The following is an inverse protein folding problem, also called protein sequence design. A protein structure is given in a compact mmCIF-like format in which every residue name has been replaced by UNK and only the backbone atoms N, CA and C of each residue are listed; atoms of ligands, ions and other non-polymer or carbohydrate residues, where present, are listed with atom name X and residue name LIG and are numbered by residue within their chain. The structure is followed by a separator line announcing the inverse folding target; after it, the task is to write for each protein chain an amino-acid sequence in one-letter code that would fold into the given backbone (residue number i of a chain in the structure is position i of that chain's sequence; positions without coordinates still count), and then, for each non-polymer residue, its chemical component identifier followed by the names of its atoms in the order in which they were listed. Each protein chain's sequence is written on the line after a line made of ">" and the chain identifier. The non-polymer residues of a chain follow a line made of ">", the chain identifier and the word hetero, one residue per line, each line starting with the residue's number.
data_IF_529795615295
#
_entry.id   IF_529795615295
#
_cell.length_a   1.000
_cell.length_b   1.000
_cell.length_c   1.000
_cell.angle_alpha   90.00
_cell.angle_beta   90.00
_cell.angle_gamma   90.00
#
_symmetry.space_group_name_H-M   'P 1'
#
loop_
_entity.id
_entity.type
_entity.pdbx_description
1 polymer ?
#
# COMPACT_ATOMS: atom_id res chain seq x y z
N UNK A 1 0.15 39.62 -1.53
CA UNK A 1 1.42 40.13 -1.71
C UNK A 1 1.98 40.44 -2.81
N UNK A 2 1.89 41.35 -3.77
CA UNK A 2 3.01 41.44 -4.47
C UNK A 2 4.17 42.36 -3.83
N UNK A 3 5.34 41.69 -3.86
CA UNK A 3 6.03 42.12 -3.26
C UNK A 3 6.25 43.24 -3.96
N UNK A 4 6.66 44.34 -3.30
CA UNK A 4 6.95 45.97 -3.93
C UNK A 4 8.83 46.01 -4.05
N UNK A 5 8.22 45.23 -5.44
CA UNK A 5 10.07 45.69 -6.24
C UNK A 5 9.26 46.52 -7.43
N UNK A 6 9.32 47.60 -7.24
CA UNK A 6 9.83 48.75 -8.40
C UNK A 6 11.38 48.71 -8.96
N UNK A 7 11.69 48.17 -9.84
CA UNK A 7 13.05 48.18 -10.07
C UNK A 7 12.95 49.71 -10.63
N UNK A 8 14.04 50.44 -10.07
CA UNK A 8 14.11 52.26 -10.37
C UNK A 8 15.46 51.87 -10.85
N UNK A 9 16.19 52.11 -11.84
CA UNK A 9 17.51 52.55 -12.87
C UNK A 9 18.24 52.82 -11.91
N UNK A 10 19.68 51.73 -11.89
CA UNK A 10 20.95 52.18 -11.28
C UNK A 10 21.11 52.27 -9.83
N UNK A 11 21.17 50.46 -9.31
CA UNK A 11 22.49 50.36 -8.82
C UNK A 11 22.83 50.77 -6.71
N UNK A 12 21.24 50.83 -6.59
CA UNK A 12 20.80 51.25 -5.00
C UNK A 12 19.50 51.01 -5.04
N UNK A 13 19.32 50.19 -3.71
CA UNK A 13 18.42 49.16 -3.74
C UNK A 13 18.00 49.91 -1.92
N UNK A 14 16.86 50.63 -2.37
CA UNK A 14 16.65 51.58 -0.86
C UNK A 14 15.62 51.16 -0.37
N UNK A 15 15.80 50.64 0.88
CA UNK A 15 14.56 50.07 2.33
C UNK A 15 13.86 50.54 2.34
N UNK A 16 12.78 51.57 2.33
CA UNK A 16 11.87 52.03 2.96
C UNK A 16 11.28 51.54 4.28
N UNK A 17 11.22 52.29 5.46
CA UNK A 17 10.82 51.43 6.22
C UNK A 17 9.34 51.18 6.60
N UNK A 18 8.75 49.59 6.08
CA UNK A 18 7.42 49.47 6.30
C UNK A 18 7.07 49.58 7.59
N UNK A 19 6.06 50.39 7.39
CA UNK A 19 4.97 50.87 8.97
C UNK A 19 3.71 49.96 9.22
N UNK A 20 3.73 49.33 8.18
CA UNK A 20 2.13 47.65 8.44
C UNK A 20 2.38 47.36 9.75
N UNK A 21 1.24 46.90 10.10
CA UNK A 21 1.61 45.82 10.87
C UNK A 21 0.92 44.72 10.26
N UNK A 22 1.87 43.52 10.35
CA UNK A 22 1.84 42.01 10.01
C UNK A 22 0.51 41.35 10.41
N UNK A 23 -0.13 42.16 11.57
CA UNK A 23 -1.11 41.46 12.18
C UNK A 23 -2.89 41.79 11.11
N UNK A 24 -2.96 42.17 10.66
CA UNK A 24 -4.32 42.27 9.42
C UNK A 24 -4.61 41.49 8.34
N UNK A 25 -3.13 41.09 7.91
CA UNK A 25 -3.17 40.00 6.62
C UNK A 25 -3.43 38.80 6.47
N UNK A 26 -5.28 38.12 6.52
CA UNK A 26 -5.43 37.25 6.09
C UNK A 26 -5.27 36.82 5.16
N UNK A 27 -4.05 35.55 5.45
CA UNK A 27 -2.99 35.11 4.53
C UNK A 27 -3.63 33.34 3.81
N UNK A 28 -4.91 33.29 4.51
CA UNK A 28 -5.95 32.12 4.18
C UNK A 28 -7.35 32.74 3.77
N UNK A 29 -7.86 32.18 3.01
CA UNK A 29 -9.42 32.79 2.86
C UNK A 29 -9.97 31.42 2.39
N UNK A 30 -11.02 30.97 3.92
CA UNK A 30 -11.31 29.93 3.79
C UNK A 30 -12.62 29.80 2.42
N UNK A 31 -12.49 28.79 1.67
CA UNK A 31 -13.12 28.83 0.23
C UNK A 31 -12.85 30.08 -1.13
N UNK A 32 -11.46 30.16 -1.14
CA UNK A 32 -11.13 31.03 -2.48
C UNK A 32 -10.17 29.64 -3.30
N UNK A 33 -10.94 29.33 -4.24
CA UNK A 33 -11.02 28.12 -5.18
C UNK A 33 -10.13 28.59 -5.93
N UNK A 34 -8.81 28.54 -6.18
CA UNK A 34 -8.02 28.77 -7.14
C UNK A 34 -7.84 27.45 -7.92
N UNK A 35 -7.55 27.27 -9.74
CA UNK A 35 -7.05 26.28 -9.98
C UNK A 35 -5.16 26.49 -9.69
N UNK A 36 -4.91 25.14 -8.79
CA UNK A 36 -3.18 25.28 -8.67
C UNK A 36 -2.71 23.89 -9.60
N UNK A 37 -1.80 24.18 -10.61
CA UNK A 37 -1.26 23.08 -11.60
C UNK A 37 0.23 23.04 -10.38
N UNK A 38 0.26 21.52 -10.15
CA UNK A 38 1.50 20.82 -9.33
C UNK A 38 2.79 21.22 -10.70
N UNK A 39 3.71 22.18 -10.53
CA UNK A 39 4.54 21.68 -11.88
C UNK A 39 5.53 20.34 -11.84
N UNK A 40 6.59 20.37 -10.79
CA UNK A 40 7.13 19.09 -10.81
C UNK A 40 7.49 18.88 -9.07
N UNK A 41 7.96 17.62 -8.81
CA UNK A 41 7.98 16.53 -7.99
C UNK A 41 9.10 16.37 -8.21
N UNK A 42 10.49 16.91 -7.46
CA UNK A 42 11.70 17.09 -7.20
C UNK A 42 12.43 15.78 -5.66
N UNK A 43 13.18 15.41 -6.00
CA UNK A 43 13.72 14.39 -4.36
C UNK A 43 15.34 14.58 -4.57
N UNK A 44 15.81 14.81 -3.90
CA UNK A 44 17.62 15.26 -3.59
C UNK A 44 18.17 13.22 -4.12
N UNK A 45 17.79 12.26 -3.41
CA UNK A 45 18.16 11.03 -3.80
C UNK A 45 17.06 9.85 -4.27
N UNK A 46 17.37 8.87 -4.59
CA UNK A 46 16.22 8.02 -5.28
C UNK A 46 15.46 7.34 -3.53
N UNK A 47 16.08 7.41 -2.16
CA UNK A 47 15.13 7.22 -1.13
C UNK A 47 14.54 8.43 -1.05
N UNK A 48 14.86 9.56 -1.12
CA UNK A 48 13.59 10.63 -1.32
C UNK A 48 12.78 10.73 -2.02
N UNK A 49 13.11 10.49 -3.24
CA UNK A 49 11.99 9.75 -4.03
C UNK A 49 10.46 9.38 -3.93
N UNK A 50 9.15 10.91 -4.00
CA UNK A 50 7.84 10.15 -3.59
C UNK A 50 7.33 9.99 -5.06
N UNK A 51 7.38 8.06 -4.78
CA UNK A 51 6.56 7.57 -5.60
C UNK A 51 5.14 7.43 -6.06
N UNK A 52 4.98 6.84 -7.10
CA UNK A 52 3.30 6.87 -7.30
C UNK A 52 2.48 5.99 -5.81
N UNK A 53 3.02 5.25 -5.19
CA UNK A 53 2.49 4.27 -4.23
C UNK A 53 2.22 5.63 -2.79
N UNK A 54 3.33 6.90 -2.95
CA UNK A 54 2.88 7.59 -1.87
C UNK A 54 2.63 9.26 -2.28
N UNK A 55 2.00 9.12 -3.89
CA UNK A 55 0.69 9.81 -4.37
C UNK A 55 -0.15 9.45 -3.81
N UNK A 56 -1.24 10.50 -3.47
CA UNK A 56 -2.69 10.51 -3.56
C UNK A 56 -3.35 10.06 -4.55
N UNK A 57 -4.47 9.44 -4.97
CA UNK A 57 -5.23 9.35 -6.05
C UNK A 57 -6.60 10.05 -5.97
N UNK A 58 -6.80 10.63 -6.69
CA UNK A 58 -7.99 12.04 -6.55
C UNK A 58 -9.43 10.84 -6.23
N UNK A 59 -10.01 12.18 -5.40
CA UNK A 59 -11.15 11.29 -5.18
C UNK A 59 -12.45 10.24 -6.05
N UNK A 60 -12.28 11.01 -7.45
CA UNK A 60 -13.29 10.41 -8.55
C UNK A 60 -12.55 9.15 -8.85
N UNK A 61 -10.67 8.76 -8.66
CA UNK A 61 -10.43 7.47 -9.22
C UNK A 61 -10.66 6.48 -7.67
N UNK A 62 -10.27 6.78 -6.71
CA UNK A 62 -10.35 6.28 -5.58
C UNK A 62 -11.96 5.66 -5.36
N UNK A 63 -12.96 6.40 -5.83
CA UNK A 63 -14.39 6.22 -5.76
C UNK A 63 -14.78 5.13 -7.13
N UNK A 64 -13.90 5.20 -7.97
CA UNK A 64 -14.35 4.55 -9.29
C UNK A 64 -13.79 3.17 -8.86
N UNK A 65 -12.54 2.89 -8.11
CA UNK A 65 -11.71 2.23 -7.82
C UNK A 65 -12.63 1.23 -6.86
N UNK A 66 -12.80 1.79 -6.01
CA UNK A 66 -13.57 1.28 -4.89
C UNK A 66 -15.09 0.70 -5.79
N UNK A 67 -15.80 1.77 -6.38
CA UNK A 67 -16.37 0.96 -6.92
C UNK A 67 -17.07 -0.23 -7.93
N UNK A 68 -15.67 -0.63 -8.44
CA UNK A 68 -15.37 -1.85 -9.26
C UNK A 68 -15.51 -3.30 -8.74
N UNK A 69 -15.44 -3.28 -7.04
CA UNK A 69 -14.95 -4.42 -6.21
C UNK A 69 -16.20 -4.46 -4.96
N UNK A 70 -17.29 -3.54 -5.23
CA UNK A 70 -18.09 -3.16 -4.29
C UNK A 70 -17.94 -2.99 -3.04
N UNK A 71 -17.27 -1.29 -2.66
CA UNK A 71 -16.42 -0.89 -1.87
C UNK A 71 -16.01 -1.92 -0.89
N UNK A 72 -15.13 -2.90 -1.48
CA UNK A 72 -13.71 -3.44 -0.64
C UNK A 72 -13.16 -4.32 -1.31
N UNK A 73 -11.73 -3.21 -1.40
CA UNK A 73 -10.38 -3.57 -2.70
C UNK A 73 -9.35 -4.00 -1.44
N UNK A 74 -8.81 -4.90 -1.96
CA UNK A 74 -7.64 -5.52 -1.98
C UNK A 74 -6.87 -5.76 -2.62
N UNK A 75 -5.68 -5.32 -2.31
CA UNK A 75 -4.41 -4.94 -3.24
C UNK A 75 -3.16 -5.67 -2.34
N UNK A 76 -2.73 -6.92 -3.25
CA UNK A 76 -1.33 -7.23 -2.85
C UNK A 76 0.13 -6.80 -3.30
N UNK A 77 1.07 -6.38 -2.54
CA UNK A 77 2.43 -5.56 -2.64
C UNK A 77 3.33 -6.69 -2.43
N UNK A 78 4.45 -6.15 -2.92
CA UNK A 78 5.60 -6.50 -2.82
C UNK A 78 6.44 -6.03 -1.84
N UNK A 79 7.77 -6.28 -0.93
CA UNK A 79 8.56 -5.07 -0.66
C UNK A 79 9.08 -4.01 -1.63
N UNK A 80 9.00 -4.23 -2.75
CA UNK A 80 9.77 -3.46 -3.81
C UNK A 80 8.36 -1.83 -3.83
N UNK A 81 6.79 -2.43 -3.36
CA UNK A 81 6.20 -1.32 -3.08
C UNK A 81 5.01 -0.92 -2.13
N UNK A 82 6.30 -0.95 -0.93
CA UNK A 82 5.53 -1.34 1.06
C UNK A 82 4.21 -0.22 0.49
N UNK A 83 3.30 -0.33 1.23
CA UNK A 83 1.70 0.35 1.34
C UNK A 83 2.02 0.96 3.02
N UNK A 84 2.55 2.44 2.41
CA UNK A 84 3.16 3.18 3.43
C UNK A 84 1.80 3.97 3.51
N UNK A 85 1.21 4.77 2.28
CA UNK A 85 0.09 5.49 2.82
C UNK A 85 -1.36 4.77 3.42
N UNK A 86 -1.59 4.80 4.70
CA UNK A 86 -2.74 4.91 5.32
C UNK A 86 -4.11 5.71 5.05
N UNK A 87 -4.40 6.78 4.88
CA UNK A 87 -5.74 7.61 4.91
C UNK A 87 -5.87 7.96 3.33
N UNK A 88 -5.50 7.47 2.60
CA UNK A 88 -5.60 7.65 0.74
C UNK A 88 -5.35 6.64 0.18
N UNK A 89 -5.75 5.84 -1.00
CA UNK A 89 -5.76 5.24 -2.05
C UNK A 89 -4.19 5.88 -2.66
N UNK A 90 -3.00 4.75 -3.13
CA UNK A 90 -2.07 5.41 -4.03
C UNK A 90 -2.70 5.21 -4.93
N UNK A 91 -2.26 6.15 -6.02
CA UNK A 91 -2.30 7.07 -7.61
C UNK A 91 -1.66 5.69 -8.31
N UNK A 92 -0.71 5.34 -7.60
CA UNK A 92 -0.44 3.77 -8.26
C UNK A 92 -1.30 2.94 -8.50
N UNK A 93 -2.36 2.54 -7.77
CA UNK A 93 -3.28 1.77 -7.88
C UNK A 93 -4.38 1.98 -8.80
N UNK A 94 -4.60 3.48 -8.39
CA UNK A 94 -6.03 3.94 -10.03
C UNK A 94 -5.38 4.12 -10.82
N UNK A 95 -3.78 4.00 -11.32
CA UNK A 95 -3.29 4.24 -12.65
C UNK A 95 -3.59 2.62 -13.35
N UNK A 96 -3.38 1.68 -12.39
CA UNK A 96 -3.29 0.36 -13.58
C UNK A 96 -4.80 -0.35 -13.78
N UNK A 97 -4.28 -1.05 -14.45
CA UNK A 97 -5.61 -1.75 -14.83
C UNK A 97 -6.34 -2.63 -13.68
N UNK A 98 -7.06 -2.68 -12.75
CA UNK A 98 -7.52 -3.62 -12.18
C UNK A 98 -7.39 -5.23 -12.40
N UNK A 99 -7.33 -5.79 -13.05
CA UNK A 99 -6.89 -6.83 -13.41
C UNK A 99 -5.66 -7.52 -12.44
N UNK A 100 -4.31 -6.23 -12.50
CA UNK A 100 -3.09 -6.30 -12.50
C UNK A 100 -2.93 -6.48 -10.71
N UNK A 101 -4.56 -5.49 -10.41
CA UNK A 101 -4.53 -5.37 -8.71
C UNK A 101 -5.18 -6.55 -8.00
N UNK A 102 -6.25 -7.08 -8.45
CA UNK A 102 -6.46 -8.99 -8.49
C UNK A 102 -6.03 -9.57 -8.53
N UNK A 103 -4.44 -9.81 -8.76
CA UNK A 103 -3.70 -10.98 -8.19
C UNK A 103 -2.33 -10.41 -7.85
N UNK A 104 -1.43 -11.19 -7.08
CA UNK A 104 0.14 -11.16 -6.87
C UNK A 104 0.85 -12.17 -7.34
N UNK A 105 2.05 -11.94 -8.22
CA UNK A 105 3.35 -12.16 -8.27
C UNK A 105 4.54 -12.32 -7.81
N UNK A 106 5.09 -12.60 -6.98
CA UNK A 106 6.10 -12.96 -6.10
C UNK A 106 7.23 -13.94 -6.87
N UNK A 107 8.67 -13.87 -6.40
CA UNK A 107 10.06 -14.66 -6.73
C UNK A 107 10.50 -14.83 -5.52
N UNK A 108 10.56 -16.06 -5.30
CA UNK A 108 11.20 -16.55 -3.85
C UNK A 108 12.41 -17.75 -4.13
N UNK A 109 12.94 -17.42 -3.05
CA UNK A 109 13.91 -18.85 -2.81
C UNK A 109 13.63 -20.06 -1.81
N UNK A 110 14.01 -21.30 -2.27
CA UNK A 110 13.70 -22.51 -1.52
C UNK A 110 14.69 -22.12 0.24
N UNK A 111 13.64 -22.16 1.36
CA UNK A 111 13.93 -21.99 2.70
C UNK A 111 13.96 -20.11 3.11
N UNK A 112 13.53 -19.75 1.81
CA UNK A 112 13.14 -18.25 2.57
C UNK A 112 11.79 -18.14 3.31
N UNK A 113 11.79 -17.45 4.48
CA UNK A 113 10.86 -16.61 4.81
C UNK A 113 10.02 -15.31 3.95
N UNK A 114 9.46 -16.02 3.21
CA UNK A 114 9.14 -14.52 2.07
C UNK A 114 7.81 -13.83 2.95
N UNK A 115 7.85 -12.23 2.79
CA UNK A 115 7.43 -11.32 2.88
C UNK A 115 6.77 -10.49 1.98
N UNK A 116 5.11 -10.45 2.14
CA UNK A 116 4.63 -9.58 0.89
C UNK A 116 3.30 -9.01 2.22
N UNK A 117 2.60 -7.71 1.53
CA UNK A 117 1.55 -7.07 2.75
C UNK A 117 0.17 -7.53 1.72
N UNK A 118 -0.94 -7.38 1.93
CA UNK A 118 -2.47 -7.35 1.22
C UNK A 118 -2.78 -5.99 2.34
N UNK A 119 -3.42 -4.49 0.97
CA UNK A 119 -3.82 -3.99 1.26
C UNK A 119 -5.46 -4.31 1.97
N UNK A 120 -6.13 -3.67 2.51
CA UNK A 120 -7.51 -4.06 2.72
C UNK A 120 -8.11 -2.28 2.94
N UNK A 121 -8.73 -2.15 1.49
CA UNK A 121 -9.47 -0.72 1.33
C UNK A 121 -10.67 -0.75 1.28
N UNK A 122 -11.72 0.39 1.83
CA UNK A 122 -12.87 0.39 1.82
C UNK A 122 -13.60 1.52 1.86
N UNK A 123 -14.90 1.50 1.14
CA UNK A 123 -15.76 2.65 1.10
C UNK A 123 -16.45 2.71 2.72
N UNK A 124 -16.63 2.15 3.90
CA UNK A 124 -17.51 1.93 5.28
C UNK A 124 -16.43 1.16 5.72
N UNK A 125 -17.35 1.54 7.01
CA UNK A 125 -16.33 0.70 7.98
C UNK A 125 -15.88 -0.74 7.77
N UNK A 126 -15.22 -1.60 8.10
CA UNK A 126 -15.19 -3.41 7.92
C UNK A 126 -14.34 -3.66 9.19
N UNK A 127 -14.59 -4.97 9.71
CA UNK A 127 -13.60 -5.96 10.18
C UNK A 127 -13.17 -6.97 9.33
N UNK A 128 -12.43 -6.96 9.61
CA UNK A 128 -11.00 -8.70 8.89
C UNK A 128 -10.83 -9.35 9.72
N UNK A 129 -11.67 -10.46 9.69
CA UNK A 129 -11.79 -11.37 10.41
C UNK A 129 -11.11 -12.58 10.55
N UNK A 130 -10.61 -13.00 9.49
CA UNK A 130 -9.32 -14.18 8.80
C UNK A 130 -8.95 -13.41 7.60
N UNK A 131 -7.46 -14.19 7.85
CA UNK A 131 -7.31 -14.05 6.18
C UNK A 131 -6.08 -15.45 6.02
N UNK A 132 -6.27 -16.10 4.75
CA UNK A 132 -5.62 -17.64 4.90
C UNK A 132 -5.93 -17.89 3.57
N UNK A 133 -5.26 -19.06 3.08
CA UNK A 133 -5.15 -19.66 1.80
C UNK A 133 -6.56 -20.38 1.58
N UNK A 134 -7.30 -20.40 0.57
CA UNK A 134 -8.27 -20.88 0.18
C UNK A 134 -8.23 -22.59 0.06
N UNK A 135 -6.89 -22.49 -0.58
CA UNK A 135 -5.79 -24.14 -0.53
C UNK A 135 -4.84 -24.32 -0.72
N UNK A 136 -4.10 -25.82 -0.71
CA UNK A 136 -2.72 -25.18 -0.91
C UNK A 136 -2.27 -24.66 -1.90
N UNK A 137 -1.08 -23.89 -2.02
CA UNK A 137 -0.25 -23.38 -2.93
C UNK A 137 0.20 -24.48 -3.78
N UNK A 138 -0.23 -24.48 -5.54
CA UNK A 138 0.29 -26.15 -6.10
C UNK A 138 0.86 -25.73 -7.04
N UNK A 139 1.44 -26.75 -7.44
CA UNK A 139 1.96 -26.64 -9.27
C UNK A 139 1.02 -27.43 -10.07
N UNK A 140 0.95 -26.75 -11.49
CA UNK A 140 0.42 -27.97 -12.14
C UNK A 140 0.58 -29.81 -12.29
N UNK A 141 1.91 -30.04 -11.39
CA UNK A 141 1.66 -31.14 -11.42
C UNK A 141 1.30 -31.81 -10.23
N UNK A 142 0.71 -31.18 -9.29
CA UNK A 142 -0.01 -31.68 -7.59
C UNK A 142 1.18 -31.42 -6.55
N UNK A 143 2.13 -31.19 -6.76
CA UNK A 143 3.59 -30.64 -5.85
C UNK A 143 2.70 -29.27 -5.26
N UNK A 144 2.47 -29.51 -3.90
CA UNK A 144 2.24 -28.63 -3.02
C UNK A 144 2.54 -27.87 -1.82
N UNK A 145 2.64 -26.77 -1.62
CA UNK A 145 3.31 -26.08 -0.18
C UNK A 145 1.84 -26.18 0.93
N UNK A 146 1.89 -26.42 1.86
CA UNK A 146 0.48 -26.98 2.96
C UNK A 146 -0.40 -25.05 3.29
N UNK A 147 -1.03 -24.96 4.01
CA UNK A 147 -2.07 -24.05 3.65
C UNK A 147 -1.71 -23.34 5.35
N UNK A 148 -1.02 -24.10 6.02
CA UNK A 148 -0.03 -23.40 7.47
C UNK A 148 1.02 -22.63 6.82
N UNK A 149 1.77 -22.81 5.48
CA UNK A 149 2.76 -22.04 4.92
C UNK A 149 2.86 -20.84 4.83
N UNK A 150 1.69 -20.26 4.70
CA UNK A 150 1.29 -18.51 4.78
C UNK A 150 0.58 -18.58 6.01
N UNK A 151 0.87 -16.84 6.77
CA UNK A 151 0.26 -16.82 8.24
C UNK A 151 0.24 -15.37 7.75
N UNK A 152 -0.92 -15.24 8.30
CA UNK A 152 -1.50 -13.37 8.13
C UNK A 152 -1.04 -12.59 9.49
N UNK A 153 0.05 -12.20 9.80
CA UNK A 153 0.74 -11.58 11.12
C UNK A 153 -0.16 -10.89 12.35
N UNK A 154 -1.18 -9.76 11.50
CA UNK A 154 -1.88 -9.41 11.85
C UNK A 154 -2.84 -10.01 12.91
N UNK A 155 -3.13 -11.11 12.64
CA UNK A 155 -4.60 -11.81 12.65
C UNK A 155 -4.61 -13.00 13.84
N UNK A 156 -3.25 -13.55 13.89
CA UNK A 156 -2.34 -14.19 14.67
C UNK A 156 -1.23 -14.51 14.71
N UNK A 157 -0.82 -15.04 15.98
CA UNK A 157 0.88 -14.87 16.52
C UNK A 157 0.73 -15.70 17.68
N UNK A 158 2.10 -15.39 18.19
CA UNK A 158 2.50 -15.91 19.78
C UNK A 158 3.15 -14.74 20.40
N UNK A 159 2.16 -14.70 21.47
CA UNK A 159 2.82 -12.79 22.45
C UNK A 159 4.08 -13.72 23.01
N UNK A 160 4.69 -12.51 23.50
CA UNK A 160 6.18 -12.54 24.34
C UNK A 160 5.69 -13.66 25.62
N UNK A 161 4.90 -14.30 25.87
CA UNK A 161 4.69 -15.13 26.81
C UNK A 161 4.74 -16.77 26.12
N UNK A 162 4.61 -16.69 25.12
CA UNK A 162 4.90 -18.01 24.12
C UNK A 162 3.04 -18.09 24.35
N UNK A 163 2.07 -17.26 24.25
CA UNK A 163 0.78 -17.15 24.28
C UNK A 163 0.45 -17.80 23.04
N UNK A 164 -0.92 -18.47 22.15
CA UNK A 164 -1.44 -18.02 20.70
C UNK A 164 -1.92 -17.05 20.89
N UNK A 165 -2.26 -16.20 20.02
CA UNK A 165 -3.72 -15.07 20.17
C UNK A 165 -4.51 -15.02 18.84
N UNK A 166 -5.75 -14.93 18.24
CA UNK A 166 -6.38 -14.55 17.51
C UNK A 166 -6.76 -12.86 17.31
N UNK A 167 -6.90 -12.65 16.52
CA UNK A 167 -7.16 -10.85 16.37
C UNK A 167 -7.73 -10.39 15.39
N UNK A 168 -8.76 -9.30 15.42
CA UNK A 168 -9.02 -9.02 14.40
C UNK A 168 -8.57 -7.87 13.80
N UNK A 169 -8.94 -7.12 12.60
CA UNK A 169 -8.70 -5.63 12.47
C UNK A 169 -9.40 -4.91 11.36
N UNK A 170 -9.86 -3.63 12.43
CA UNK A 170 -10.62 -2.50 11.67
C UNK A 170 -10.45 -1.80 10.85
N UNK A 171 -10.81 -1.58 9.65
CA UNK A 171 -10.47 -0.45 9.14
C UNK A 171 -12.11 0.38 8.87
N UNK A 172 -11.05 1.86 8.69
CA UNK A 172 -12.01 2.69 8.52
C UNK A 172 -12.60 3.42 6.91
N UNK A 173 -13.83 3.52 7.24
CA UNK A 173 -14.23 4.49 6.01
C UNK A 173 -13.15 5.55 5.46
N UNK A 174 -12.89 4.62 3.61
CA UNK A 174 -12.04 5.67 3.13
C UNK A 174 -10.75 5.19 3.81
N UNK A 175 -10.51 4.73 4.60
CA UNK A 175 -8.63 4.23 5.17
C UNK A 175 -8.16 2.99 4.19
N UNK A 176 -6.76 2.88 4.46
CA UNK A 176 -6.10 1.49 4.23
C UNK A 176 -5.12 0.90 5.35
N UNK A 177 -5.53 -0.45 5.06
CA UNK A 177 -4.77 -0.83 6.20
C UNK A 177 -3.78 -2.28 5.29
N UNK A 178 -2.48 -2.25 5.78
CA UNK A 178 -1.42 -3.47 5.63
C UNK A 178 -1.70 -4.53 6.19
N UNK A 179 -2.16 -5.44 6.16
CA UNK A 179 -1.98 -6.94 6.48
C UNK A 179 -0.96 -7.75 6.08
N UNK A 180 0.35 -7.70 6.63
CA UNK A 180 1.30 -8.43 6.79
C UNK A 180 1.82 -10.11 6.70
N UNK A 181 1.65 -10.72 5.29
CA UNK A 181 1.80 -12.02 5.19
C UNK A 181 3.50 -12.56 5.11
N UNK A 182 3.82 -13.41 6.00
CA UNK A 182 5.02 -14.37 5.79
C UNK A 182 4.55 -15.89 5.43
N UNK A 183 5.19 -16.09 3.87
CA UNK A 183 5.55 -17.30 3.75
C UNK A 183 6.56 -18.01 3.51
N UNK A 184 6.28 -19.33 4.59
CA UNK A 184 7.37 -20.24 5.47
C UNK A 184 8.02 -20.93 3.99
N UNK A 185 8.85 -20.89 3.28
CA UNK A 185 8.91 -22.02 1.89
C UNK A 185 9.70 -23.15 2.75
N UNK A 186 9.57 -24.06 2.36
CA UNK A 186 10.73 -25.40 2.72
C UNK A 186 11.95 -25.47 1.92
N UNK A 187 12.76 -25.77 2.32
CA UNK A 187 14.31 -25.91 2.02
C UNK A 187 13.94 -27.23 1.00
N UNK A 188 13.41 -28.09 0.84
CA UNK A 188 13.06 -29.16 -0.29
C UNK A 188 11.96 -28.75 -1.27
N UNK A 189 11.21 -27.49 -1.10
CA UNK A 189 10.68 -27.09 -2.19
C UNK A 189 11.07 -27.25 -3.62
N UNK A 190 10.10 -28.20 -4.53
CA UNK A 190 10.53 -27.79 -5.92
C UNK A 190 10.57 -26.85 -6.70
N UNK A 191 11.35 -26.44 -7.53
CA UNK A 191 11.65 -25.03 -8.20
C UNK A 191 10.51 -25.13 -9.19
N UNK A 192 9.85 -24.09 -9.38
CA UNK A 192 8.72 -23.64 -10.24
C UNK A 192 7.79 -22.70 -9.90
N UNK A 193 6.37 -22.65 -10.56
CA UNK A 193 5.68 -22.01 -10.23
C UNK A 193 4.36 -22.43 -9.57
N UNK A 194 3.77 -22.04 -8.44
CA UNK A 194 3.17 -22.02 -7.50
C UNK A 194 1.80 -20.98 -7.67
N UNK A 195 0.50 -21.63 -7.51
CA UNK A 195 -0.75 -20.61 -7.67
C UNK A 195 -1.48 -21.27 -6.56
N UNK A 196 -2.21 -20.06 -6.33
CA UNK A 196 -3.58 -19.95 -5.40
C UNK A 196 -3.88 -19.18 -5.22
N UNK A 197 -5.10 -19.14 -4.32
CA UNK A 197 -5.97 -18.19 -3.59
C UNK A 197 -5.73 -17.42 -2.16
N UNK A 198 -5.64 -16.92 -2.05
CA UNK A 198 -5.77 -15.48 -0.67
C UNK A 198 -7.11 -15.37 -0.12
N UNK A 199 -7.70 -16.04 0.31
CA UNK A 199 -9.47 -15.51 0.93
C UNK A 199 -9.32 -15.00 2.50
N UNK A 200 -9.56 -13.52 1.98
CA UNK A 200 -9.75 -12.40 3.68
C UNK A 200 -11.25 -12.78 3.62
N UNK A 201 -11.93 -13.50 4.98
CA UNK A 201 -13.08 -13.03 5.39
C UNK A 201 -13.13 -11.48 6.43
N UNK A 202 -14.48 -10.80 5.81
CA UNK A 202 -14.73 -9.47 6.49
C UNK A 202 -16.01 -9.82 6.94
N UNK A 203 -16.26 -9.10 7.91
CA UNK A 203 -17.82 -8.61 8.57
C UNK A 203 -19.00 -8.63 7.24
N UNK A 204 -17.94 -8.00 6.03
CA UNK A 204 -19.41 -7.55 4.79
C UNK A 204 -18.90 -8.85 3.65
N UNK A 205 -18.59 -9.87 4.13
CA UNK A 205 -17.99 -11.09 2.74
C UNK A 205 -17.05 -11.46 2.45
N UNK A 206 -16.47 -12.26 2.00
CA UNK A 206 -14.87 -12.69 1.28
C UNK A 206 -14.72 -11.87 0.34
N UNK A 207 -13.25 -11.94 0.18
CA UNK A 207 -12.67 -11.30 -0.78
C UNK A 207 -11.65 -12.24 -1.18
N UNK A 208 -10.83 -12.07 -2.60
CA UNK A 208 -9.91 -12.74 -2.67
C UNK A 208 -8.87 -12.30 -3.60
N UNK A 209 -7.23 -12.83 -3.83
CA UNK A 209 -6.66 -12.15 -4.29
C UNK A 209 -6.11 -13.58 -5.02
N UNK A 210 -5.71 -13.59 -6.14
CA UNK A 210 -4.97 -14.78 -6.63
C UNK A 210 -3.43 -14.81 -6.07
N UNK A 211 -2.58 -15.87 -6.34
CA UNK A 211 -1.39 -15.51 -5.81
C UNK A 211 -0.64 -16.42 -6.99
N UNK A 212 0.26 -16.16 -7.84
CA UNK A 212 1.43 -17.02 -7.93
C UNK A 212 2.50 -16.63 -7.52
N UNK A 213 3.50 -17.76 -7.01
CA UNK A 213 4.95 -17.33 -6.31
C UNK A 213 6.00 -18.58 -7.51
N UNK A 214 6.69 -17.65 -7.74
CA UNK A 214 8.00 -18.64 -8.92
C UNK A 214 9.18 -19.03 -7.73
N UNK A 215 9.40 -20.41 -7.23
CA UNK A 215 10.20 -20.87 -6.50
C UNK A 215 11.32 -20.35 -7.57
N UNK A 216 12.80 -20.11 -7.53
CA UNK A 216 13.78 -20.36 -7.93
C UNK A 216 15.32 -20.14 -7.28
N UNK A 217 16.23 -20.37 -7.89
CA UNK A 217 17.35 -19.89 -7.67
C UNK A 217 18.09 -21.19 -6.80
N UNK A 218 19.39 -20.65 -5.87
CA UNK A 218 19.82 -21.54 -4.50
C UNK A 218 18.89 -21.43 -3.19
N UNK A 219 19.07 -22.48 -2.08
CA UNK A 219 18.65 -22.41 -1.13
C UNK A 219 19.05 -21.10 -0.20
N UNK A 220 18.47 -20.76 0.54
CA UNK A 220 18.82 -19.34 1.59
C UNK A 220 19.29 -20.11 1.92
N UNK A 221 20.77 -19.68 2.35
CA UNK A 221 22.00 -19.96 3.55
C UNK A 221 21.37 -19.63 4.97
N UNK A 222 21.62 -20.67 6.32
CA UNK A 222 20.82 -20.79 7.54
C UNK A 222 19.50 -19.91 7.28
N UNK A 223 18.61 -21.01 6.60
CA UNK A 223 17.19 -21.55 7.05
C UNK A 223 17.00 -21.44 8.78
#
# INVERSE_FOLDING_TARGET
>A
CRFGQTDVLEGMVQYDAFNGSCSDDVWWQEGAVGEAVAGEAQARTAFDAYGPMERVATASEARALLGRTGGILLVAEGRENPIRMLDHLPLAWASQPFESLAAFRGTVQPGEAFSFQVAVATDSFLVVETARLAGPLAQSDGTALPLEALRCLNLQGVDYWGRHFKSTVSVAAGAVTALWFILDVPVEAPLGEYEGTLAVQTSRGQRSVALTLEIRGPAVANH
#
